data_IF_115896865424
#
_entry.id   IF_115896865424
#
_cell.length_a   1.000
_cell.length_b   1.000
_cell.length_c   1.000
_cell.angle_alpha   90.00
_cell.angle_beta   90.00
_cell.angle_gamma   90.00
#
_symmetry.space_group_name_H-M   'P 1'
#
loop_
_entity.id
_entity.type
_entity.pdbx_description
1 polymer ?
#
# COMPACT_ATOMS: atom_id res chain seq x y z
N UNK A 1 -0.97 12.38 -24.57
CA UNK A 1 -0.23 12.60 -23.04
C UNK A 1 -1.30 13.07 -22.33
N UNK A 2 -1.57 12.65 -20.92
CA UNK A 2 -2.83 13.10 -20.02
C UNK A 2 -3.17 14.54 -20.00
N UNK A 3 -3.90 15.09 -20.52
CA UNK A 3 -4.17 16.74 -20.62
C UNK A 3 -4.85 17.50 -19.23
N UNK A 4 -5.03 17.07 -17.98
CA UNK A 4 -5.85 16.95 -16.46
C UNK A 4 -4.53 17.16 -15.88
N UNK A 5 -4.75 18.18 -14.70
CA UNK A 5 -4.06 18.47 -13.61
C UNK A 5 -3.67 16.81 -12.73
N UNK A 6 -2.88 16.80 -12.57
CA UNK A 6 -2.76 15.58 -11.57
C UNK A 6 -2.38 13.91 -12.47
N UNK A 7 -3.04 14.30 -13.44
CA UNK A 7 -3.20 13.03 -13.94
C UNK A 7 -1.65 12.18 -14.19
N UNK A 8 -0.56 12.72 -14.36
CA UNK A 8 0.54 12.43 -14.16
C UNK A 8 0.67 11.67 -12.81
N UNK A 9 1.12 12.10 -12.17
CA UNK A 9 1.00 11.60 -10.44
C UNK A 9 0.00 10.33 -10.08
N UNK A 10 -1.06 10.37 -11.00
CA UNK A 10 -1.86 9.67 -10.73
C UNK A 10 -1.79 8.20 -11.50
N UNK A 11 -1.14 8.31 -12.41
CA UNK A 11 -0.71 6.88 -13.39
C UNK A 11 0.61 7.03 -12.76
N UNK A 12 1.80 7.47 -12.09
CA UNK A 12 2.62 6.87 -11.49
C UNK A 12 2.25 6.46 -10.52
N UNK A 13 1.39 6.63 -9.83
CA UNK A 13 1.10 5.63 -8.38
C UNK A 13 0.25 4.86 -8.63
N UNK A 14 -0.80 4.82 -10.06
CA UNK A 14 -1.30 3.69 -10.25
C UNK A 14 0.21 2.38 -10.50
N UNK A 15 1.09 3.01 -11.33
CA UNK A 15 1.96 1.65 -11.98
C UNK A 15 3.05 1.41 -11.05
N UNK A 16 3.58 2.18 -9.59
CA UNK A 16 4.03 2.10 -8.45
C UNK A 16 3.17 0.70 -7.66
N UNK A 17 1.74 1.27 -7.56
CA UNK A 17 1.06 -0.08 -6.96
C UNK A 17 0.94 -1.50 -7.71
N UNK A 18 0.86 -1.08 -8.60
CA UNK A 18 0.93 -2.75 -9.60
C UNK A 18 2.52 -2.98 -9.99
N UNK A 19 3.76 -2.42 -9.99
CA UNK A 19 4.90 -3.19 -9.33
C UNK A 19 5.11 -3.85 -8.03
N UNK A 20 4.15 -3.17 -7.02
CA UNK A 20 3.78 -3.62 -5.58
C UNK A 20 3.54 -4.89 -5.94
N UNK A 21 2.11 -4.90 -6.13
CA UNK A 21 1.42 -6.17 -6.52
C UNK A 21 1.84 -7.37 -6.78
N UNK A 22 2.85 -6.97 -8.57
CA UNK A 22 3.48 -8.37 -9.23
C UNK A 22 4.64 -8.97 -8.41
N UNK A 23 5.53 -7.45 -7.29
CA UNK A 23 6.25 -7.77 -5.87
C UNK A 23 5.94 -8.80 -4.95
N UNK A 24 4.98 -8.39 -4.20
CA UNK A 24 4.07 -9.33 -3.66
C UNK A 24 3.69 -10.52 -4.12
N UNK A 25 2.86 -10.75 -5.10
CA UNK A 25 2.94 -12.00 -5.41
C UNK A 25 3.52 -13.09 -5.84
N UNK A 26 5.12 -12.34 -6.64
CA UNK A 26 6.32 -13.07 -6.12
C UNK A 26 6.84 -13.77 -4.73
N UNK A 27 6.58 -12.65 -4.02
CA UNK A 27 7.04 -13.18 -2.54
C UNK A 27 6.21 -14.16 -2.10
N UNK A 28 4.83 -14.74 -3.00
CA UNK A 28 3.54 -15.26 -2.42
C UNK A 28 3.03 -14.71 -0.93
N UNK A 29 2.98 -13.24 -0.78
CA UNK A 29 2.67 -12.54 0.42
C UNK A 29 1.14 -12.73 0.46
N UNK A 30 0.66 -12.86 1.24
CA UNK A 30 -1.20 -12.35 1.65
C UNK A 30 -1.58 -12.16 2.92
N UNK A 31 -2.64 -11.51 3.20
CA UNK A 31 -3.47 -10.90 4.47
C UNK A 31 -3.10 -9.85 4.77
N UNK A 32 -1.97 -9.62 5.36
CA UNK A 32 -1.59 -7.98 5.84
C UNK A 32 -0.74 -7.45 5.37
N UNK A 33 -1.07 -6.30 4.61
CA UNK A 33 -0.03 -5.59 4.02
C UNK A 33 0.11 -4.15 4.48
N UNK A 34 1.02 -4.01 5.23
CA UNK A 34 1.23 -2.67 5.82
C UNK A 34 2.39 -1.57 4.95
N UNK A 35 1.62 -0.47 4.64
CA UNK A 35 2.60 0.22 3.90
C UNK A 35 3.15 1.28 4.39
N UNK A 36 4.32 1.42 4.54
CA UNK A 36 5.40 2.58 5.53
C UNK A 36 5.93 3.72 4.47
N UNK A 37 6.20 4.53 5.07
CA UNK A 37 6.70 5.91 4.20
C UNK A 37 6.34 6.47 3.29
N UNK A 38 6.03 7.38 2.52
CA UNK A 38 5.35 8.79 1.93
C UNK A 38 4.33 8.04 1.46
N UNK A 39 4.89 7.20 0.78
CA UNK A 39 3.42 6.17 -0.04
C UNK A 39 2.01 5.73 0.59
N UNK A 40 2.45 5.51 2.35
CA UNK A 40 1.36 5.27 3.12
C UNK A 40 0.61 6.85 2.85
N UNK A 41 0.50 7.96 2.73
CA UNK A 41 0.02 8.78 2.60
C UNK A 41 -0.33 9.28 1.35
N UNK A 42 -0.28 8.23 -0.30
CA UNK A 42 -0.90 8.58 -1.26
C UNK A 42 -2.13 7.39 -1.75
N UNK A 43 -3.25 8.59 -1.07
CA UNK A 43 -4.54 8.02 -1.47
C UNK A 43 -4.58 7.37 -2.64
N UNK A 44 -4.37 7.57 -3.76
CA UNK A 44 -4.26 6.60 -5.18
C UNK A 44 -3.50 5.86 -4.82
N UNK A 45 -2.52 5.83 -4.62
CA UNK A 45 -1.33 4.18 -4.45
C UNK A 45 -2.15 3.38 -3.37
N UNK A 46 -2.57 3.76 -2.28
CA UNK A 46 -2.97 3.01 -1.03
C UNK A 46 -4.48 2.24 -2.10
N UNK A 47 -5.47 3.03 -2.34
CA UNK A 47 -6.49 2.48 -3.42
C UNK A 47 -6.57 1.74 -4.41
N UNK A 48 -6.08 1.79 -4.91
CA UNK A 48 -5.23 0.87 -6.11
C UNK A 48 -5.11 -0.36 -5.86
N UNK A 49 -3.81 -0.27 -4.93
CA UNK A 49 -3.55 -1.90 -4.39
C UNK A 49 -4.30 -2.42 -3.31
N UNK A 50 -5.01 -2.04 -2.89
CA UNK A 50 -6.18 -2.00 -2.51
C UNK A 50 -7.35 -3.03 -3.22
N UNK A 51 -7.47 -2.62 -4.18
CA UNK A 51 -8.22 -2.74 -5.50
C UNK A 51 -7.84 -3.86 -5.93
N UNK A 52 -6.49 -4.28 -6.25
CA UNK A 52 -5.52 -5.36 -6.41
C UNK A 52 -5.38 -6.60 -6.18
N UNK A 53 -5.72 -6.20 -4.58
CA UNK A 53 -5.36 -7.26 -3.66
C UNK A 53 -6.78 -7.24 -3.04
N UNK A 54 -8.19 -7.87 -3.52
CA UNK A 54 -8.81 -7.89 -2.24
C UNK A 54 -9.36 -8.75 -1.42
N UNK A 55 -8.07 -9.80 -1.54
CA UNK A 55 -8.50 -10.50 -0.35
C UNK A 55 -7.24 -10.09 0.87
N UNK A 56 -6.60 -9.26 0.66
CA UNK A 56 -5.69 -9.05 1.56
C UNK A 56 -5.82 -7.48 2.35
N UNK A 57 -5.18 -7.46 3.64
CA UNK A 57 -5.92 -5.75 4.21
C UNK A 57 -4.59 -4.96 4.04
N UNK A 58 -4.68 -3.90 2.75
CA UNK A 58 -3.87 -2.76 3.15
C UNK A 58 -3.57 -1.62 3.94
N UNK A 59 -3.05 -1.38 4.89
CA UNK A 59 -2.72 -0.26 5.88
C UNK A 59 -1.83 0.28 5.89
N UNK A 60 -1.58 1.46 6.18
CA UNK A 60 -0.58 2.63 6.14
C UNK A 60 -0.50 2.17 7.58
N UNK A 61 1.18 2.03 7.45
CA UNK A 61 1.89 2.17 9.28
C UNK A 61 1.59 3.28 9.73
N UNK A 62 1.17 2.81 10.84
CA UNK A 62 0.73 4.00 12.09
C UNK A 62 1.85 4.96 12.15
N UNK A 63 1.58 6.30 12.52
CA UNK A 63 2.69 7.39 12.59
C UNK A 63 3.68 7.41 13.50
N UNK A 64 3.63 6.83 14.73
CA UNK A 64 4.15 6.14 15.78
C UNK A 64 5.15 4.62 15.30
N UNK A 65 4.89 3.80 14.47
CA UNK A 65 5.26 2.54 14.47
C UNK A 65 6.36 2.77 12.86
N UNK A 66 5.90 4.05 12.57
CA UNK A 66 6.44 4.40 11.25
C UNK A 66 8.36 4.25 11.16
N UNK A 67 8.71 3.30 10.29
CA UNK A 67 10.24 3.60 9.92
C UNK A 67 10.83 2.71 11.34
N UNK A 68 12.07 3.06 11.06
CA UNK A 68 13.05 2.23 12.20
C UNK A 68 13.15 3.21 13.22
N UNK A 69 13.12 4.33 13.83
CA UNK A 69 12.72 4.74 14.95
C UNK A 69 11.60 4.20 15.82
N UNK A 70 10.69 4.08 15.25
CA UNK A 70 9.38 3.88 15.81
C UNK A 70 9.85 2.32 16.16
N UNK A 71 10.44 1.78 14.83
CA UNK A 71 10.97 -0.44 15.35
C UNK A 71 11.35 -0.06 16.83
N UNK A 72 12.59 0.65 16.71
CA UNK A 72 13.44 0.58 17.64
C UNK A 72 13.07 1.03 19.37
N UNK A 73 11.87 2.23 18.95
CA UNK A 73 11.46 2.71 20.42
C UNK A 73 10.26 0.83 20.83
N UNK A 74 9.84 0.53 19.72
CA UNK A 74 8.75 -0.70 20.13
C UNK A 74 9.32 -1.82 20.70
N UNK A 75 10.49 -2.39 19.90
CA UNK A 75 12.08 -3.03 20.53
C UNK A 75 12.42 -2.51 21.74
N UNK A 76 12.83 -1.31 22.32
CA UNK A 76 13.17 -0.72 23.85
C UNK A 76 11.84 -0.87 24.46
N UNK A 77 10.62 -0.84 24.45
CA UNK A 77 9.20 -1.35 24.68
C UNK A 77 8.54 -2.65 24.95
N UNK A 78 9.89 -3.54 24.40
CA UNK A 78 9.27 -4.51 24.39
C UNK A 78 8.38 -5.55 25.35
N UNK A 79 7.08 -6.10 25.15
CA UNK A 79 6.30 -6.78 25.97
C UNK A 79 4.87 -5.32 26.54
N UNK A 80 5.18 -4.66 26.30
CA UNK A 80 4.32 -3.60 26.81
C UNK A 80 3.42 -3.01 25.52
N UNK A 81 2.56 -3.92 25.33
CA UNK A 81 1.33 -3.02 24.45
C UNK A 81 0.60 -1.76 24.26
N UNK A 82 0.90 -0.69 25.24
CA UNK A 82 0.19 0.19 25.35
C UNK A 82 1.06 1.22 24.87
N UNK A 83 2.39 0.75 24.44
CA UNK A 83 3.48 1.66 24.01
C UNK A 83 2.99 1.22 22.07
N UNK A 84 2.71 0.19 21.73
CA UNK A 84 2.19 0.39 20.30
C UNK A 84 0.88 1.29 19.96
N UNK A 85 1.32 2.30 18.50
CA UNK A 85 0.39 3.02 18.49
C UNK A 85 -0.90 2.17 17.88
N UNK A 86 -2.25 2.37 17.86
CA UNK A 86 -2.77 1.81 17.21
C UNK A 86 -3.12 1.56 15.47
N UNK A 87 -3.49 0.34 14.88
CA UNK A 87 -3.86 0.32 13.95
C UNK A 87 -4.01 1.23 13.00
N UNK A 88 -3.81 1.88 11.54
CA UNK A 88 -4.46 2.80 10.38
C UNK A 88 -5.38 1.80 10.23
N UNK A 89 -7.05 2.15 9.64
CA UNK A 89 -7.66 1.51 9.20
C UNK A 89 -7.39 0.47 7.83
N UNK A 90 -8.15 -0.21 7.40
CA UNK A 90 -7.18 -0.78 6.05
C UNK A 90 -8.12 0.60 4.89
N UNK A 91 -7.29 1.12 3.82
CA UNK A 91 -7.42 1.59 2.67
C UNK A 91 -8.93 0.85 2.40
N UNK A 92 -9.74 1.53 1.60
CA UNK A 92 -10.78 1.70 0.71
C UNK A 92 -9.98 1.44 -0.01
N UNK A 93 -10.90 0.11 -1.51
CA UNK A 93 -10.43 -0.43 -2.79
C UNK A 93 -10.52 0.89 -3.72
N UNK A 94 -9.96 1.22 -4.88
CA UNK A 94 -10.39 2.25 -5.80
C UNK A 94 -11.51 1.53 -6.11
N UNK A 95 -12.59 2.65 -6.76
CA UNK A 95 -13.74 2.09 -6.69
C UNK A 95 -14.04 1.87 -8.07
N UNK A 96 -13.07 2.14 -9.19
CA UNK A 96 -12.98 1.26 -10.69
C UNK A 96 -12.30 -0.25 -10.26
N UNK A 97 -13.44 -0.75 -10.97
CA UNK A 97 -12.67 -2.36 -11.65
C UNK A 97 -11.33 -2.44 -12.08
N UNK A 98 -10.22 -2.69 -11.88
CA UNK A 98 -8.55 -2.69 -12.50
C UNK A 98 -8.32 -4.28 -12.67
N UNK A 99 -8.97 -5.09 -12.46
CA UNK A 99 -8.50 -6.66 -12.67
C UNK A 99 -8.06 -6.59 -14.11
N UNK A 100 -8.73 -6.37 -15.14
CA UNK A 100 -8.64 -6.35 -16.45
C UNK A 100 -7.36 -5.31 -16.89
N UNK A 101 -6.98 -4.36 -16.15
CA UNK A 101 -5.70 -3.73 -16.50
C UNK A 101 -4.64 -4.16 -16.36
N UNK A 102 -4.66 -4.47 -14.82
CA UNK A 102 -3.76 -5.43 -14.43
C UNK A 102 -3.38 -6.91 -15.43
N UNK A 103 -4.11 -7.08 -15.80
CA UNK A 103 -4.03 -9.28 -16.58
C UNK A 103 -3.02 -8.15 -17.60
N UNK A 104 -3.50 -7.10 -18.69
CA UNK A 104 -3.38 -6.87 -19.94
C UNK A 104 -1.90 -5.83 -19.44
N UNK A 105 -1.67 -5.27 -18.47
CA UNK A 105 -0.34 -4.47 -18.09
C UNK A 105 0.80 -5.52 -17.67
N UNK A 106 0.46 -6.61 -17.18
CA UNK A 106 0.89 -7.80 -16.99
C UNK A 106 1.77 -8.99 -18.06
N UNK A 107 1.12 -9.11 -19.04
CA UNK A 107 1.21 -9.65 -20.52
C UNK A 107 2.25 -8.54 -21.20
N UNK A 108 1.93 -7.45 -20.75
CA UNK A 108 3.19 -6.15 -21.62
C UNK A 108 4.30 -6.24 -21.46
N UNK A 109 4.85 -6.44 -19.85
CA UNK A 109 6.27 -6.73 -19.29
C UNK A 109 6.78 -7.71 -19.95
#
# INVERSE_FOLDING_TARGET
MPQAPGATAALASLYAALMTDQALDRLGAAGEVLVDGPFAANAVFMAALAALRPADRVRPAGAAAAGPAGGAFLLAHWGDLRAAPPDAPPAAPLAADIAGYRARWRAAL
#
